data_IF_846078365705
#
_entry.id   IF_846078365705
#
_cell.length_a   1.000
_cell.length_b   1.000
_cell.length_c   1.000
_cell.angle_alpha   90.00
_cell.angle_beta   90.00
_cell.angle_gamma   90.00
#
_symmetry.space_group_name_H-M   'P 1'
#
loop_
_entity.id
_entity.type
_entity.pdbx_description
1 polymer ?
#
# COMPACT_ATOMS: atom_id res chain seq x y z
N UNK A 1 22.74 15.52 10.91
CA UNK A 1 22.38 16.82 9.87
C UNK A 1 21.21 16.22 9.56
N UNK A 2 19.72 16.68 10.14
CA UNK A 2 18.62 16.45 9.40
C UNK A 2 18.51 17.11 7.73
N UNK A 3 17.68 16.63 6.95
CA UNK A 3 17.36 17.10 5.76
C UNK A 3 15.75 17.56 5.42
N UNK A 4 15.95 18.68 4.78
CA UNK A 4 14.79 19.23 4.34
C UNK A 4 14.13 19.40 2.88
N UNK A 5 13.40 18.50 2.52
CA UNK A 5 12.59 18.63 1.37
C UNK A 5 11.98 19.81 0.67
N UNK A 6 12.09 20.05 -0.93
CA UNK A 6 11.60 20.87 -1.57
C UNK A 6 11.28 20.43 -2.84
N UNK A 7 9.94 21.06 -3.41
CA UNK A 7 9.35 20.46 -4.35
C UNK A 7 9.60 21.68 -5.45
N UNK A 8 10.26 21.27 -6.53
CA UNK A 8 10.66 22.20 -7.61
C UNK A 8 9.61 22.53 -8.59
N UNK A 9 8.65 21.64 -8.51
CA UNK A 9 7.27 21.76 -9.83
C UNK A 9 7.57 20.30 -10.25
N UNK A 10 6.71 20.26 -11.49
CA UNK A 10 6.80 18.81 -12.60
C UNK A 10 7.16 19.48 -13.77
N UNK A 11 8.52 18.87 -14.34
CA UNK A 11 9.06 19.24 -15.62
C UNK A 11 8.18 17.74 -16.87
N UNK A 12 7.57 19.02 -17.76
CA UNK A 12 7.54 18.27 -18.87
C UNK A 12 8.25 17.72 -19.92
N UNK A 13 8.69 16.77 -20.78
CA UNK A 13 9.74 16.47 -21.55
C UNK A 13 9.15 15.53 -22.46
N UNK A 14 8.95 15.65 -23.59
CA UNK A 14 8.96 14.79 -24.72
C UNK A 14 9.98 13.68 -25.50
N UNK A 15 9.65 13.03 -25.01
CA UNK A 15 10.53 11.45 -25.57
C UNK A 15 10.71 11.84 -26.93
N UNK A 16 11.62 10.84 -27.72
CA UNK A 16 12.07 10.57 -29.15
C UNK A 16 10.79 9.51 -29.60
N UNK A 17 9.76 10.30 -30.92
CA UNK A 17 9.09 9.75 -31.37
C UNK A 17 8.92 8.81 -32.38
N UNK A 18 7.86 8.27 -32.58
CA UNK A 18 7.97 7.06 -33.51
C UNK A 18 6.73 7.66 -34.50
N UNK A 19 7.31 7.03 -35.84
CA UNK A 19 6.47 7.20 -36.73
C UNK A 19 5.57 6.20 -37.13
N UNK A 20 4.62 6.25 -37.85
CA UNK A 20 3.41 4.98 -37.86
C UNK A 20 3.58 5.76 -39.38
N UNK A 21 3.92 4.46 -40.56
CA UNK A 21 3.89 4.52 -41.70
C UNK A 21 2.35 4.33 -42.39
N UNK A 22 1.47 3.52 -41.74
CA UNK A 22 0.32 2.87 -42.29
C UNK A 22 -0.70 3.98 -42.07
N UNK A 23 -0.24 5.24 -40.73
CA UNK A 23 -1.39 6.30 -40.58
C UNK A 23 -0.87 7.62 -41.44
N UNK A 24 0.53 7.81 -41.31
CA UNK A 24 1.48 8.76 -41.48
C UNK A 24 1.12 9.31 -40.31
N UNK A 25 1.41 8.64 -39.42
CA UNK A 25 1.42 9.94 -38.30
C UNK A 25 2.72 10.01 -36.92
N UNK A 26 3.21 11.05 -36.56
CA UNK A 26 4.58 11.19 -35.84
C UNK A 26 3.64 10.93 -34.44
N UNK A 27 3.92 10.04 -33.25
CA UNK A 27 3.74 10.24 -32.27
C UNK A 27 4.67 10.42 -31.27
N UNK A 28 4.56 11.29 -30.64
CA UNK A 28 5.82 11.44 -29.68
C UNK A 28 4.79 11.90 -27.57
N UNK A 29 5.58 10.90 -27.00
CA UNK A 29 5.23 10.75 -25.87
C UNK A 29 5.53 11.88 -24.45
N UNK A 30 4.43 12.05 -24.24
CA UNK A 30 4.95 13.28 -22.88
C UNK A 30 4.47 12.63 -22.08
N UNK A 31 6.04 12.88 -20.77
CA UNK A 31 6.55 12.23 -20.14
C UNK A 31 6.60 13.32 -19.31
N UNK A 32 6.40 13.07 -17.88
CA UNK A 32 6.68 13.75 -16.97
C UNK A 32 7.53 13.23 -15.79
N UNK A 33 8.18 14.40 -15.32
CA UNK A 33 9.21 13.91 -14.34
C UNK A 33 8.96 14.95 -13.13
N UNK A 34 8.73 14.63 -12.11
CA UNK A 34 9.08 15.35 -10.85
C UNK A 34 9.93 15.01 -10.20
N UNK A 35 10.82 16.49 -9.85
CA UNK A 35 12.04 16.49 -9.17
C UNK A 35 11.76 17.09 -7.74
N UNK A 36 12.36 16.43 -6.87
CA UNK A 36 12.65 17.06 -5.39
C UNK A 36 14.14 17.28 -5.01
N UNK A 37 13.72 17.96 -4.40
CA UNK A 37 15.75 18.96 -3.78
C UNK A 37 15.54 18.29 -2.66
N UNK A 38 16.65 17.98 -2.34
CA UNK A 38 17.38 17.49 -0.80
C UNK A 38 17.95 18.65 -0.60
N UNK A 39 17.44 19.15 0.72
CA UNK A 39 18.52 20.96 1.04
C UNK A 39 18.75 20.27 2.53
N UNK A 40 19.92 21.07 3.11
CA UNK A 40 20.01 21.06 4.73
C UNK A 40 19.11 21.11 5.20
N UNK A 41 18.94 20.45 6.72
CA UNK A 41 18.15 21.40 8.06
C UNK A 41 18.27 22.85 7.70
N UNK A 42 19.53 23.72 7.73
CA UNK A 42 19.69 25.48 7.28
C UNK A 42 18.82 25.87 6.03
N UNK A 43 18.41 24.84 4.95
CA UNK A 43 17.96 25.40 3.72
C UNK A 43 19.12 25.64 2.41
N UNK A 44 20.37 26.11 3.07
CA UNK A 44 21.01 26.65 2.88
C UNK A 44 22.14 26.01 1.37
N UNK A 45 21.69 24.54 1.44
CA UNK A 45 22.51 23.74 0.08
C UNK A 45 21.84 22.93 0.40
N UNK A 46 21.99 22.35 -1.36
CA UNK A 46 21.17 21.35 -2.06
C UNK A 46 22.29 20.05 -1.68
N UNK A 47 21.66 18.90 -0.89
CA UNK A 47 22.54 17.61 -0.90
C UNK A 47 21.90 17.02 -1.39
N UNK A 48 20.98 16.44 -1.77
CA UNK A 48 20.80 15.58 -3.06
C UNK A 48 19.58 16.16 -4.24
N UNK A 49 19.43 15.53 -5.66
CA UNK A 49 17.92 15.98 -6.07
C UNK A 49 17.85 14.58 -7.04
N UNK A 50 16.34 14.10 -6.19
CA UNK A 50 16.14 12.88 -6.61
C UNK A 50 14.63 13.05 -8.06
N UNK A 51 14.59 12.41 -9.05
CA UNK A 51 13.17 12.32 -9.60
C UNK A 51 12.45 11.92 -9.28
N UNK A 52 11.29 11.31 -9.40
CA UNK A 52 10.21 10.23 -9.70
C UNK A 52 10.09 10.05 -10.83
N UNK A 53 9.95 8.92 -10.89
CA UNK A 53 9.58 8.09 -12.73
C UNK A 53 8.87 8.76 -13.13
N UNK A 54 9.42 8.72 -14.60
CA UNK A 54 8.73 9.25 -15.60
C UNK A 54 6.84 8.87 -15.55
N UNK A 55 5.97 9.74 -15.85
CA UNK A 55 4.31 9.39 -15.76
C UNK A 55 4.31 9.72 -17.48
N UNK A 56 4.07 8.57 -17.84
CA UNK A 56 3.19 8.98 -19.44
C UNK A 56 2.13 9.48 -19.29
N UNK A 57 1.68 10.88 -19.33
CA UNK A 57 0.47 11.62 -19.80
C UNK A 57 -0.17 12.04 -20.94
N UNK A 58 0.26 11.15 -22.19
CA UNK A 58 -0.63 11.10 -23.33
C UNK A 58 0.67 11.59 -24.53
N UNK A 59 0.03 11.60 -25.71
CA UNK A 59 0.83 11.18 -27.18
C UNK A 59 0.75 12.50 -27.48
N UNK A 60 1.71 13.29 -27.80
CA UNK A 60 1.23 14.45 -29.35
C UNK A 60 1.93 13.59 -30.45
N UNK A 61 0.48 13.64 -31.38
CA UNK A 61 0.24 12.98 -32.83
C UNK A 61 0.51 14.10 -33.79
N UNK A 62 1.69 14.21 -34.90
CA UNK A 62 1.86 15.09 -35.71
C UNK A 62 1.25 13.94 -37.39
N UNK A 63 0.11 15.07 -37.89
CA UNK A 63 -0.04 14.14 -39.54
C UNK A 63 0.63 14.18 -40.25
N UNK A 64 1.71 13.86 -40.93
CA UNK A 64 2.62 13.64 -41.66
C UNK A 64 2.25 14.63 -43.13
N UNK A 65 1.12 14.53 -43.07
CA UNK A 65 0.66 14.96 -44.55
C UNK A 65 -0.33 16.15 -44.42
N UNK A 66 -1.01 16.52 -43.28
CA UNK A 66 -1.43 17.87 -42.81
C UNK A 66 -0.76 18.90 -41.86
N UNK A 67 0.31 18.51 -41.40
CA UNK A 67 1.08 18.87 -40.62
C UNK A 67 0.20 19.32 -39.22
N UNK A 68 -0.88 19.09 -38.76
CA UNK A 68 -2.23 19.14 -38.23
C UNK A 68 -1.29 18.39 -36.59
N UNK A 69 -1.42 19.17 -35.57
CA UNK A 69 -0.85 18.83 -34.42
C UNK A 69 -1.65 18.50 -33.33
N UNK A 70 -2.31 17.14 -32.61
CA UNK A 70 -3.33 16.89 -31.70
C UNK A 70 -1.82 16.35 -30.50
N UNK A 71 -3.07 17.33 -29.41
CA UNK A 71 -1.94 17.08 -28.24
C UNK A 71 -2.89 16.81 -27.27
N UNK A 72 -2.69 15.99 -26.26
CA UNK A 72 -3.49 15.40 -25.11
C UNK A 72 -4.27 16.52 -24.37
N UNK A 73 -5.50 17.25 -24.09
CA UNK A 73 -6.30 17.66 -22.94
C UNK A 73 -5.74 18.01 -21.73
N UNK A 74 -5.91 18.87 -21.27
CA UNK A 74 -5.98 19.36 -19.87
C UNK A 74 -6.77 18.35 -19.00
N UNK A 75 -7.54 17.93 -19.35
CA UNK A 75 -8.52 16.51 -18.69
C UNK A 75 -7.52 15.19 -18.71
N UNK A 76 -7.20 14.76 -19.68
CA UNK A 76 -6.39 13.69 -19.79
C UNK A 76 -5.47 13.62 -19.10
N UNK A 77 -4.69 14.77 -19.06
CA UNK A 77 -3.44 15.13 -18.70
C UNK A 77 -3.87 14.99 -16.81
N UNK A 78 -4.92 15.42 -16.42
CA UNK A 78 -5.08 15.25 -14.89
C UNK A 78 -5.64 13.96 -14.99
N UNK A 79 -6.14 13.43 -15.56
CA UNK A 79 -6.65 12.00 -15.56
C UNK A 79 -5.98 11.27 -15.12
N UNK A 80 -5.05 11.02 -16.07
CA UNK A 80 -3.59 10.40 -16.32
C UNK A 80 -2.51 10.45 -14.67
N UNK A 81 -2.26 11.96 -14.05
CA UNK A 81 -1.86 12.05 -12.76
C UNK A 81 -3.08 11.79 -11.97
N UNK A 82 -4.14 11.85 -11.82
CA UNK A 82 -4.69 11.17 -10.66
C UNK A 82 -4.74 9.51 -10.50
N UNK A 83 -5.03 9.39 -11.64
CA UNK A 83 -4.65 7.33 -11.38
C UNK A 83 -3.37 6.81 -11.46
N UNK A 84 -2.32 7.63 -11.89
CA UNK A 84 -0.92 7.50 -11.19
C UNK A 84 -1.00 7.53 -9.66
N UNK A 85 -1.40 8.73 -8.88
CA UNK A 85 -1.39 8.99 -7.61
C UNK A 85 -2.39 7.80 -6.94
N UNK A 86 -3.78 7.31 -7.49
CA UNK A 86 -4.21 5.64 -7.11
C UNK A 86 -3.38 5.23 -6.63
N UNK A 87 -2.62 4.30 -8.26
CA UNK A 87 -2.31 3.26 -8.44
C UNK A 87 -0.31 3.49 -7.01
N UNK A 88 -0.14 4.51 -6.88
CA UNK A 88 0.72 4.57 -5.94
C UNK A 88 0.31 4.28 -4.52
N UNK A 89 -0.65 4.73 -3.99
CA UNK A 89 -0.79 5.06 -3.22
C UNK A 89 -1.37 3.55 -2.97
N UNK A 90 -2.48 2.71 -3.53
CA UNK A 90 -2.62 1.72 -3.63
C UNK A 90 -1.75 0.48 -3.08
N UNK A 91 -0.22 0.80 -4.02
CA UNK A 91 0.60 0.33 -3.86
C UNK A 91 1.59 0.09 -2.57
N UNK A 92 1.34 1.64 -2.16
CA UNK A 92 1.61 1.76 -0.99
C UNK A 92 1.13 0.92 0.42
N UNK A 93 -0.68 0.99 0.24
CA UNK A 93 -1.57 0.30 1.28
C UNK A 93 -1.28 -1.12 1.00
N UNK A 94 -0.98 -1.78 -0.06
CA UNK A 94 -1.15 -3.35 -0.60
C UNK A 94 0.81 -3.90 0.54
N UNK A 95 1.95 -2.96 0.29
CA UNK A 95 3.24 -2.87 0.79
C UNK A 95 3.01 -2.66 2.32
N UNK A 96 2.08 -1.96 3.20
CA UNK A 96 1.67 -1.93 4.32
C UNK A 96 1.06 -3.00 5.04
N UNK A 97 -0.20 -3.51 3.80
CA UNK A 97 -0.39 -4.50 5.00
C UNK A 97 0.19 -6.01 4.77
N UNK A 98 1.49 -5.83 3.56
CA UNK A 98 2.22 -6.78 3.56
C UNK A 98 3.56 -6.90 4.83
N UNK A 99 4.04 -5.57 5.10
CA UNK A 99 5.04 -5.33 6.36
C UNK A 99 4.00 -4.87 7.91
N UNK A 100 3.18 -4.95 7.71
CA UNK A 100 2.11 -4.81 9.06
C UNK A 100 0.98 -5.57 9.62
N UNK A 101 0.53 -6.56 8.18
CA UNK A 101 -0.31 -7.44 8.81
C UNK A 101 -0.59 -8.11 9.87
N UNK A 102 0.56 -8.59 10.64
CA UNK A 102 0.59 -9.15 12.59
C UNK A 102 -0.05 -8.04 13.15
N UNK A 103 0.53 -6.59 12.66
CA UNK A 103 -0.46 -5.64 13.70
C UNK A 103 -1.40 -5.38 13.29
N UNK A 104 -2.18 -5.14 12.17
CA UNK A 104 -3.32 -4.74 11.41
C UNK A 104 -4.33 -5.89 11.78
N UNK A 105 -3.95 -7.02 12.13
CA UNK A 105 -5.12 -8.12 12.34
C UNK A 105 -5.66 -7.65 13.95
N UNK A 106 -5.13 -7.10 15.08
CA UNK A 106 -5.42 -6.49 16.15
C UNK A 106 -6.50 -5.79 16.39
N UNK A 107 -6.69 -4.71 14.66
CA UNK A 107 -7.16 -3.95 14.73
C UNK A 107 -9.12 -4.63 15.07
N UNK A 108 -10.06 -3.78 15.70
CA UNK A 108 -11.07 -4.28 15.35
C UNK A 108 -11.84 -4.15 13.55
N UNK A 109 -12.61 -5.52 13.42
CA UNK A 109 -13.07 -6.07 12.43
C UNK A 109 -14.46 -5.33 12.39
N UNK A 110 -15.69 -4.68 11.33
CA UNK A 110 -16.78 -5.25 11.48
C UNK A 110 -17.28 -6.82 11.31
N UNK A 111 -17.90 -7.62 11.79
CA UNK A 111 -18.29 -8.58 12.32
C UNK A 111 -18.34 -9.19 10.57
N UNK A 112 -19.04 -8.63 9.82
CA UNK A 112 -19.39 -9.46 8.25
C UNK A 112 -18.68 -9.67 6.92
N UNK A 113 -17.33 -8.82 7.48
CA UNK A 113 -16.77 -8.72 6.36
C UNK A 113 -15.64 -10.11 6.20
N UNK A 114 -15.36 -10.29 7.59
CA UNK A 114 -14.19 -11.25 7.96
C UNK A 114 -15.25 -12.68 8.32
N UNK A 115 -16.38 -12.14 8.36
CA UNK A 115 -17.26 -13.60 9.44
C UNK A 115 -16.64 -14.95 8.85
N UNK A 116 -16.51 -15.22 7.33
CA UNK A 116 -16.60 -16.64 6.93
C UNK A 116 -15.13 -17.03 7.22
N UNK A 117 -14.09 -16.05 7.04
CA UNK A 117 -12.91 -16.39 7.01
C UNK A 117 -12.57 -16.77 8.83
N UNK A 118 -13.10 -15.82 9.98
CA UNK A 118 -13.47 -16.32 10.87
C UNK A 118 -13.49 -17.09 11.49
N UNK A 119 -14.88 -17.56 10.91
CA UNK A 119 -15.76 -18.57 11.77
C UNK A 119 -15.05 -20.39 11.09
N UNK A 120 -14.70 -20.08 9.83
CA UNK A 120 -13.65 -21.39 9.55
C UNK A 120 -12.81 -21.67 10.29
N UNK A 121 -11.51 -20.65 10.94
CA UNK A 121 -10.56 -20.69 11.55
C UNK A 121 -10.82 -20.59 13.40
N UNK A 122 -11.96 -20.25 13.63
CA UNK A 122 -12.42 -20.12 15.06
C UNK A 122 -12.55 -21.72 15.18
N UNK A 123 -13.80 -22.51 14.24
CA UNK A 123 -13.88 -23.75 14.18
C UNK A 123 -12.37 -24.57 14.19
N UNK A 124 -11.89 -24.46 13.08
CA UNK A 124 -10.74 -25.37 13.65
C UNK A 124 -9.54 -24.65 14.71
N UNK A 125 -9.74 -23.92 15.23
CA UNK A 125 -8.38 -23.49 16.43
C UNK A 125 -9.25 -23.92 17.27
N UNK A 126 -10.88 -24.18 17.98
CA UNK A 126 -11.34 -24.52 19.06
C UNK A 126 -11.91 -26.28 18.57
N UNK A 127 -11.73 -26.55 17.76
CA UNK A 127 -12.41 -27.88 17.72
C UNK A 127 -11.71 -29.16 16.78
N UNK A 128 -10.45 -28.68 16.21
CA UNK A 128 -9.62 -29.13 15.67
C UNK A 128 -9.57 -29.38 14.25
N UNK A 129 -10.73 -29.58 13.58
CA UNK A 129 -11.02 -29.71 12.49
C UNK A 129 -12.94 -29.76 12.08
N UNK A 130 -12.95 -29.30 10.77
CA UNK A 130 -14.44 -28.93 10.38
C UNK A 130 -14.56 -30.24 8.95
N UNK A 131 -15.57 -30.59 8.78
CA UNK A 131 -16.32 -31.39 7.45
C UNK A 131 -16.27 -30.49 6.23
N UNK A 132 -15.69 -30.80 4.98
CA UNK A 132 -16.02 -30.45 4.01
C UNK A 132 -17.83 -30.27 3.49
N UNK A 133 -18.55 -31.21 4.06
CA UNK A 133 -19.95 -31.39 4.27
C UNK A 133 -20.77 -30.04 5.19
N UNK A 134 -19.74 -29.60 6.17
CA UNK A 134 -20.07 -28.01 7.06
C UNK A 134 -20.47 -27.48 6.41
N UNK A 135 -19.54 -26.79 5.94
CA UNK A 135 -18.97 -25.92 4.88
C UNK A 135 -20.26 -26.01 3.10
N UNK A 136 -19.78 -26.73 3.08
CA UNK A 136 -21.22 -26.84 1.43
C UNK A 136 -22.28 -26.48 2.05
N UNK A 137 -22.70 -27.10 3.11
CA UNK A 137 -23.95 -26.28 3.81
C UNK A 137 -24.16 -25.08 3.74
N UNK A 138 -23.06 -24.30 4.56
CA UNK A 138 -23.19 -23.14 4.29
C UNK A 138 -23.20 -22.27 3.26
N UNK A 139 -22.57 -22.68 1.98
CA UNK A 139 -22.22 -22.56 1.32
C UNK A 139 -23.70 -21.87 0.35
N UNK A 140 -24.49 -23.16 0.19
CA UNK A 140 -25.85 -23.60 -0.36
C UNK A 140 -26.74 -22.63 0.12
N UNK A 141 -26.46 -21.48 1.18
CA UNK A 141 -27.58 -20.33 1.53
C UNK A 141 -27.32 -19.55 1.06
N UNK A 142 -26.05 -19.16 0.26
CA UNK A 142 -25.52 -17.73 -0.01
C UNK A 142 -25.45 -17.46 -1.29
N UNK A 143 -25.83 -18.64 -2.44
CA UNK A 143 -25.37 -18.61 -3.59
C UNK A 143 -24.19 -18.18 -4.50
N UNK A 144 -23.22 -18.20 -3.81
CA UNK A 144 -21.79 -17.63 -3.88
C UNK A 144 -20.61 -18.77 -3.36
N UNK A 145 -19.85 -19.31 -3.80
CA UNK A 145 -18.57 -20.28 -3.74
C UNK A 145 -17.56 -19.36 -2.48
N UNK A 146 -17.95 -18.82 -1.91
CA UNK A 146 -17.39 -17.83 -0.33
C UNK A 146 -16.20 -18.50 0.57
N UNK A 147 -16.99 -19.53 1.06
CA UNK A 147 -16.16 -20.62 2.07
C UNK A 147 -14.81 -20.92 0.86
N UNK A 148 -15.38 -21.72 -0.12
CA UNK A 148 -14.67 -22.01 -0.32
C UNK A 148 -13.58 -21.36 -1.19
N UNK A 149 -13.94 -20.19 -1.38
CA UNK A 149 -12.44 -19.31 -2.12
C UNK A 149 -11.60 -19.20 -0.99
N UNK A 150 -11.84 -18.62 0.20
CA UNK A 150 -10.68 -19.08 1.89
C UNK A 150 -10.61 -20.06 2.00
N UNK A 151 -11.23 -20.99 1.81
CA UNK A 151 -10.39 -22.75 2.32
C UNK A 151 -9.45 -22.68 1.52
N UNK A 152 -9.59 -22.57 -0.09
CA UNK A 152 -8.35 -22.38 -0.87
C UNK A 152 -7.08 -21.86 -0.57
N UNK A 153 -7.21 -20.69 -0.53
CA UNK A 153 -6.64 -19.88 0.20
C UNK A 153 -5.62 -20.12 1.61
N UNK A 154 -6.54 -20.50 2.55
CA UNK A 154 -6.31 -20.84 3.73
C UNK A 154 -5.01 -22.07 3.57
N UNK A 155 -5.25 -23.03 2.86
CA UNK A 155 -4.90 -24.17 2.71
C UNK A 155 -3.35 -23.82 1.93
N UNK A 156 -3.35 -22.82 0.55
CA UNK A 156 -1.69 -22.71 0.18
C UNK A 156 -1.24 -22.31 1.00
N UNK A 157 -1.75 -21.53 2.02
CA UNK A 157 -0.66 -20.80 3.07
C UNK A 157 -0.80 -21.48 4.09
N UNK A 158 -0.92 -22.93 4.23
CA UNK A 158 -0.74 -23.47 4.88
C UNK A 158 -1.25 -23.42 6.80
N UNK A 159 -2.40 -22.79 6.64
CA UNK A 159 -3.39 -22.65 7.88
C UNK A 159 -3.59 -23.85 8.19
N UNK A 160 -4.38 -24.43 6.43
CA UNK A 160 -5.39 -25.54 7.12
C UNK A 160 -4.65 -26.52 6.08
N UNK A 161 -5.00 -27.86 6.51
CA UNK A 161 -4.78 -28.99 5.30
C UNK A 161 -6.34 -29.72 5.23
N UNK A 162 -6.49 -30.25 3.73
CA UNK A 162 -7.59 -30.90 3.75
C UNK A 162 -6.87 -32.38 3.92
N UNK A 163 -7.42 -33.15 4.30
CA UNK A 163 -7.53 -34.68 4.42
C UNK A 163 -8.95 -35.80 4.42
N UNK A 164 -8.86 -36.02 3.47
CA UNK A 164 -10.15 -36.71 2.65
C UNK A 164 -11.74 -35.17 2.87
N UNK A 165 -12.42 -35.67 3.45
CA UNK A 165 -13.39 -34.98 3.82
C UNK A 165 -13.91 -34.05 4.79
N UNK A 166 -12.31 -33.96 5.78
CA UNK A 166 -11.89 -32.78 7.16
C UNK A 166 -10.90 -31.81 6.55
N UNK A 167 -11.06 -31.04 7.23
CA UNK A 167 -9.94 -29.49 7.27
C UNK A 167 -9.63 -30.09 8.36
N UNK A 168 -7.82 -29.65 8.59
CA UNK A 168 -7.74 -29.44 9.72
C UNK A 168 -6.22 -28.53 10.02
N UNK A 169 -5.96 -28.34 10.91
CA UNK A 169 -5.00 -27.16 11.22
C UNK A 169 -3.48 -27.85 10.28
N UNK A 170 -2.95 -26.95 9.89
CA UNK A 170 -1.70 -26.97 8.69
C UNK A 170 -0.73 -26.66 9.86
N UNK A 171 0.90 -26.66 8.86
CA UNK A 171 2.06 -26.61 9.90
C UNK A 171 2.06 -25.02 10.18
N UNK A 172 1.47 -24.16 9.44
CA UNK A 172 1.62 -22.78 10.19
C UNK A 172 0.66 -22.41 10.98
N UNK A 173 -0.65 -22.87 11.61
CA UNK A 173 -1.54 -23.00 12.17
C UNK A 173 -0.90 -23.75 13.63
N UNK A 174 -0.20 -25.12 13.44
CA UNK A 174 -0.15 -25.83 14.82
C UNK A 174 1.03 -24.97 14.55
N UNK A 175 2.17 -24.30 14.71
CA UNK A 175 3.30 -23.22 15.20
C UNK A 175 2.54 -22.53 15.78
N UNK A 176 1.67 -21.20 15.46
CA UNK A 176 1.13 -20.40 15.98
C UNK A 176 0.33 -21.15 17.60
N UNK A 177 -0.26 -22.27 17.47
CA UNK A 177 -0.74 -23.05 18.56
C UNK A 177 -0.01 -23.43 19.30
N UNK A 178 1.48 -23.86 19.23
CA UNK A 178 2.23 -25.01 19.83
C UNK A 178 3.43 -23.16 20.84
N UNK A 179 3.15 -21.94 20.48
CA UNK A 179 4.35 -20.73 20.41
C UNK A 179 3.99 -19.72 21.61
N UNK A 180 4.27 -19.39 22.43
CA UNK A 180 4.36 -18.20 23.20
C UNK A 180 4.54 -17.43 23.18
N UNK A 181 4.52 -17.29 21.45
CA UNK A 181 5.07 -15.48 20.52
C UNK A 181 5.10 -15.68 19.45
N UNK A 182 4.12 -15.34 18.48
CA UNK A 182 4.29 -15.56 17.02
C UNK A 182 4.52 -14.02 16.22
N UNK A 183 5.58 -13.34 15.89
CA UNK A 183 5.62 -12.42 15.00
C UNK A 183 5.37 -10.93 15.75
N UNK A 184 6.36 -11.27 17.19
CA UNK A 184 6.62 -10.38 17.62
C UNK A 184 5.22 -10.13 19.35
N UNK A 185 3.96 -10.72 18.62
CA UNK A 185 3.05 -11.14 19.22
C UNK A 185 2.98 -11.93 20.65
N UNK A 186 2.49 -11.70 21.72
CA UNK A 186 1.88 -13.22 22.75
C UNK A 186 1.18 -14.21 22.70
N UNK A 187 0.94 -15.62 22.60
CA UNK A 187 -0.18 -15.56 22.24
C UNK A 187 -0.84 -16.78 23.53
N UNK A 188 -2.03 -16.07 23.98
CA UNK A 188 -2.06 -16.60 25.56
C UNK A 188 -3.58 -17.20 25.06
N UNK A 189 -4.21 -16.60 24.11
CA UNK A 189 -6.31 -17.39 24.42
C UNK A 189 -6.34 -17.48 22.44
N UNK A 190 -7.35 -18.27 22.58
CA UNK A 190 -7.84 -18.20 21.06
C UNK A 190 -7.87 -17.13 20.02
N UNK A 191 -8.26 -16.11 21.07
CA UNK A 191 -8.25 -14.64 19.96
C UNK A 191 -7.13 -14.18 19.47
N UNK A 192 -5.77 -14.20 20.14
CA UNK A 192 -4.53 -13.85 19.76
C UNK A 192 -4.24 -15.23 18.65
N UNK A 193 -4.67 -16.24 19.11
CA UNK A 193 -4.02 -17.45 17.52
C UNK A 193 -4.77 -17.17 16.44
N UNK A 194 -6.38 -16.44 16.62
CA UNK A 194 -6.83 -15.66 15.70
C UNK A 194 -6.67 -14.65 15.04
N UNK A 195 -5.62 -13.91 15.71
CA UNK A 195 -5.74 -12.36 15.21
C UNK A 195 -3.54 -12.80 14.60
N UNK A 196 -3.27 -13.91 14.98
CA UNK A 196 -1.83 -14.14 14.68
C UNK A 196 -2.25 -14.91 13.18
N UNK A 197 -2.77 -15.94 12.77
CA UNK A 197 -3.66 -16.65 11.51
C UNK A 197 -3.84 -15.37 10.85
N UNK A 198 -4.90 -14.18 11.23
CA UNK A 198 -5.44 -13.05 10.37
C UNK A 198 -4.43 -12.62 9.60
N UNK A 199 -2.95 -12.42 11.04
CA UNK A 199 -2.07 -11.36 10.53
C UNK A 199 -1.69 -12.19 9.00
N UNK A 200 -0.77 -13.44 9.00
CA UNK A 200 -0.80 -14.04 8.48
C UNK A 200 -1.40 -14.00 6.80
N UNK A 201 -2.91 -14.51 6.89
CA UNK A 201 -3.21 -14.71 5.92
C UNK A 201 -3.44 -12.95 4.98
N UNK A 202 -3.44 -11.48 6.10
CA UNK A 202 -3.19 -10.40 5.18
C UNK A 202 -2.18 -10.48 4.67
N UNK A 203 -0.64 -10.73 5.68
CA UNK A 203 0.73 -10.67 5.04
C UNK A 203 0.62 -11.08 3.51
N UNK A 204 0.53 -12.53 3.33
CA UNK A 204 0.31 -13.00 2.43
C UNK A 204 -0.78 -13.77 1.02
N UNK A 205 -1.62 -12.65 1.55
CA UNK A 205 -3.08 -12.65 0.14
C UNK A 205 -3.00 -11.78 -0.32
N UNK A 206 -2.07 -10.69 -0.33
CA UNK A 206 -2.30 -9.11 -0.79
C UNK A 206 -3.00 -9.44 -2.15
N UNK A 207 -3.17 -10.53 -3.12
CA UNK A 207 -4.07 -10.53 -4.23
C UNK A 207 -5.48 -10.42 -3.88
N UNK A 208 -6.00 -10.81 -2.90
CA UNK A 208 -7.12 -10.36 -2.78
C UNK A 208 -7.23 -8.62 -1.52
N UNK A 209 -6.41 -7.63 -1.84
CA UNK A 209 -6.13 -6.80 -1.40
C UNK A 209 -7.73 -5.67 -0.93
N UNK A 210 -8.51 -5.77 -2.00
CA UNK A 210 -9.75 -5.15 -2.47
C UNK A 210 -10.56 -5.50 -0.71
N UNK A 211 -10.62 -6.83 -0.90
CA UNK A 211 -11.08 -7.14 0.48
C UNK A 211 -11.08 -6.52 2.31
N UNK A 212 -9.26 -6.87 1.91
CA UNK A 212 -8.80 -6.10 2.56
C UNK A 212 -9.11 -4.37 2.80
N UNK A 213 -9.12 -3.65 1.74
CA UNK A 213 -9.63 -2.45 1.87
C UNK A 213 -10.35 -1.86 2.26
N UNK A 214 -11.74 -2.85 2.21
CA UNK A 214 -12.96 -2.92 2.63
C UNK A 214 -13.14 -3.12 4.18
N UNK A 215 -12.17 -3.58 4.65
CA UNK A 215 -12.45 -3.41 6.16
C UNK A 215 -11.44 -2.84 6.84
N UNK A 216 -10.03 -2.13 5.99
CA UNK A 216 -8.96 -1.75 6.63
C UNK A 216 -9.30 -0.42 6.54
N UNK A 217 -9.87 -0.50 5.48
CA UNK A 217 -9.50 1.40 4.62
C UNK A 217 -8.98 2.24 4.97
N UNK A 218 -10.04 2.71 6.11
CA UNK A 218 -9.44 4.07 6.94
C UNK A 218 -8.38 4.31 7.86
N UNK A 219 -7.86 3.04 8.11
CA UNK A 219 -6.61 2.67 8.77
C UNK A 219 -5.64 2.60 7.83
N UNK A 220 -6.03 2.18 6.61
CA UNK A 220 -4.53 2.50 5.38
C UNK A 220 -4.63 3.44 4.67
N UNK A 221 -5.50 4.16 4.72
CA UNK A 221 -5.45 5.43 4.31
C UNK A 221 -5.05 6.54 4.94
N UNK A 222 -5.26 6.29 6.27
CA UNK A 222 -4.14 7.28 7.47
C UNK A 222 -2.86 6.67 7.13
N UNK A 223 -2.48 5.36 7.55
CA UNK A 223 -1.22 4.88 7.67
C UNK A 223 -0.17 5.06 6.22
N UNK A 224 -1.07 4.98 5.31
CA UNK A 224 -0.73 4.62 3.52
C UNK A 224 -0.22 6.12 3.51
N UNK A 225 -1.02 7.24 4.05
CA UNK A 225 -0.65 8.30 3.66
C UNK A 225 0.78 8.69 3.77
N UNK A 226 0.57 8.85 5.69
CA UNK A 226 1.42 8.67 6.42
C UNK A 226 3.25 8.10 6.07
N UNK A 227 3.16 7.07 5.49
CA UNK A 227 4.22 6.24 5.49
C UNK A 227 4.47 6.03 3.65
N UNK A 228 3.39 6.52 2.49
CA UNK A 228 4.07 7.61 1.88
C UNK A 228 4.62 8.81 1.86
N UNK A 229 4.35 9.68 2.85
CA UNK A 229 5.48 10.96 3.23
C UNK A 229 6.60 10.63 4.05
N UNK A 230 7.01 9.17 4.83
CA UNK A 230 8.35 8.38 4.93
C UNK A 230 8.94 8.11 4.01
N UNK A 231 8.41 7.34 3.46
CA UNK A 231 8.96 6.61 1.85
C UNK A 231 9.63 7.64 1.06
N UNK A 232 8.49 8.82 0.66
CA UNK A 232 8.58 10.41 0.01
C UNK A 232 10.09 10.54 0.70
N UNK A 233 10.58 11.33 1.82
CA UNK A 233 11.02 11.96 2.55
C UNK A 233 12.68 10.96 2.45
N UNK A 234 12.50 9.65 2.96
CA UNK A 234 13.34 8.41 3.23
C UNK A 234 13.80 8.70 4.69
N UNK A 235 13.05 8.94 5.91
CA UNK A 235 12.69 8.85 7.24
C UNK A 235 11.39 9.14 7.83
N UNK A 236 11.65 8.74 9.07
CA UNK A 236 9.93 8.86 9.58
C UNK A 236 9.78 10.15 10.24
N UNK A 237 8.99 11.00 9.44
CA UNK A 237 8.47 12.03 9.44
C UNK A 237 7.52 12.80 10.73
N UNK A 238 7.47 13.31 11.36
CA UNK A 238 6.70 14.16 12.60
C UNK A 238 5.88 14.72 11.88
N UNK A 239 4.27 14.39 12.01
CA UNK A 239 3.06 14.84 11.47
C UNK A 239 2.27 15.44 11.83
N UNK A 240 1.23 16.49 11.76
CA UNK A 240 -0.07 16.63 12.50
C UNK A 240 -1.11 15.67 12.10
N UNK A 241 -1.84 15.66 12.87
CA UNK A 241 -3.15 15.00 12.86
C UNK A 241 -3.96 15.64 11.38
N UNK A 242 -3.86 17.21 11.44
CA UNK A 242 -4.12 17.44 10.24
C UNK A 242 -4.04 16.91 8.53
N UNK A 243 -2.73 16.81 8.69
CA UNK A 243 -2.25 16.06 7.45
C UNK A 243 -2.03 14.66 7.54
N UNK A 244 -2.42 14.06 8.25
CA UNK A 244 -2.93 12.61 8.16
C UNK A 244 -4.60 13.13 7.68
N UNK A 245 -5.46 13.52 7.79
CA UNK A 245 -6.57 13.74 7.66
C UNK A 245 -6.96 13.94 6.04
N UNK A 246 -5.70 13.99 5.22
CA UNK A 246 -5.86 14.29 3.36
C UNK A 246 -5.39 12.96 3.17
N UNK A 247 -4.97 11.70 3.78
CA UNK A 247 -5.27 10.39 3.28
C UNK A 247 -6.95 10.08 3.69
N UNK A 248 -7.90 10.58 4.77
CA UNK A 248 -9.29 10.21 4.15
C UNK A 248 -9.66 11.07 2.86
N UNK A 249 -9.21 12.36 3.17
CA UNK A 249 -10.02 13.01 1.95
C UNK A 249 -9.53 12.48 0.68
N UNK A 250 -8.33 12.07 0.36
CA UNK A 250 -7.80 11.14 -0.68
C UNK A 250 -8.54 10.02 -1.06
N UNK A 251 -9.22 8.76 -0.27
CA UNK A 251 -9.53 8.11 -0.08
C UNK A 251 -11.31 7.74 -0.40
N UNK A 252 -11.09 8.68 0.41
CA UNK A 252 -13.01 8.78 0.26
C UNK A 252 -13.91 9.88 -0.22
N UNK A 253 -15.23 9.61 -0.65
CA UNK A 253 -16.02 10.97 -1.17
C UNK A 253 -17.31 11.50 -0.63
N UNK A 254 -17.68 12.64 -0.67
CA UNK A 254 -19.29 12.52 -0.12
C UNK A 254 -19.57 12.69 1.22
N UNK A 255 -20.64 11.71 1.12
CA UNK A 255 -21.05 11.58 2.32
C UNK A 255 -20.08 10.45 3.51
N UNK A 256 -19.76 9.70 3.02
CA UNK A 256 -18.67 8.80 3.41
C UNK A 256 -17.46 9.32 3.80
N UNK A 257 -17.09 10.24 3.13
CA UNK A 257 -15.49 10.58 3.71
C UNK A 257 -15.65 12.13 5.19
N UNK A 258 -17.26 12.53 4.73
CA UNK A 258 -17.32 13.01 6.14
C UNK A 258 -17.61 12.64 7.36
N UNK A 259 -17.83 11.17 7.44
CA UNK A 259 -17.79 10.15 8.39
C UNK A 259 -16.89 9.65 8.67
N UNK A 260 -16.08 9.30 7.97
CA UNK A 260 -14.65 8.65 8.35
C UNK A 260 -13.83 9.80 8.93
N UNK A 261 -14.00 11.19 8.60
CA UNK A 261 -13.21 12.69 8.77
C UNK A 261 -13.83 12.55 10.09
N UNK A 262 -15.01 12.52 10.95
CA UNK A 262 -15.23 12.62 11.79
C UNK A 262 -15.01 11.43 12.95
N UNK A 263 -14.71 10.13 12.16
CA UNK A 263 -14.03 9.01 12.92
C UNK A 263 -12.68 8.78 12.93
N UNK A 264 -11.52 10.09 12.15
CA UNK A 264 -10.29 10.24 12.43
C UNK A 264 -9.65 10.01 13.79
N UNK A 265 -10.35 10.43 14.28
CA UNK A 265 -9.36 10.17 15.69
C UNK A 265 -9.47 8.73 16.47
N UNK A 266 -10.68 8.09 16.13
CA UNK A 266 -10.56 6.66 16.59
C UNK A 266 -9.74 5.82 16.08
N UNK A 267 -9.80 5.92 14.53
CA UNK A 267 -9.30 5.15 13.83
C UNK A 267 -7.06 5.34 14.31
N UNK A 268 -7.27 6.87 14.82
CA UNK A 268 -5.68 6.71 15.52
C UNK A 268 -5.63 6.24 16.64
N UNK A 269 -6.60 6.20 17.46
CA UNK A 269 -6.12 5.72 18.74
C UNK A 269 -6.00 3.87 18.86
N UNK A 270 -6.80 3.38 17.42
CA UNK A 270 -6.39 2.16 17.22
C UNK A 270 -5.04 2.10 16.29
N UNK A 271 -4.55 2.67 15.25
CA UNK A 271 -3.93 2.61 15.15
C UNK A 271 -2.42 2.66 16.17
N UNK A 272 -2.05 3.29 16.92
CA UNK A 272 -1.40 3.36 18.03
C UNK A 272 -1.70 2.48 18.86
N UNK A 273 -3.11 1.96 18.96
CA UNK A 273 -2.50 0.47 19.92
C UNK A 273 -2.21 -0.49 19.73
N UNK A 274 -1.92 -0.82 17.97
CA UNK A 274 -1.63 -2.03 17.30
C UNK A 274 -0.30 -1.51 16.77
N UNK A 275 0.32 -0.15 17.06
CA UNK A 275 2.02 0.11 16.99
C UNK A 275 2.22 0.55 15.54
N UNK A 276 1.84 1.02 14.97
CA UNK A 276 1.65 0.84 13.35
C UNK A 276 1.79 2.72 13.11
N UNK A 277 1.02 3.65 14.37
CA UNK A 277 1.65 5.04 14.60
C UNK A 277 1.87 5.27 16.31
N UNK A 278 2.45 6.25 16.26
CA UNK A 278 2.55 6.83 17.92
C UNK A 278 2.23 8.26 17.97
N UNK A 279 1.57 8.74 18.96
CA UNK A 279 1.98 9.99 19.11
C UNK A 279 3.02 10.85 20.16
N UNK A 280 3.24 11.61 19.67
CA UNK A 280 4.62 11.99 19.95
C UNK A 280 3.83 13.68 20.39
N UNK A 281 4.29 15.30 21.57
CA UNK A 281 4.01 15.69 21.98
C UNK A 281 5.06 16.45 21.80
N UNK A 282 4.70 17.68 21.28
CA UNK A 282 5.75 18.96 21.40
C UNK A 282 4.98 20.36 21.32
N UNK A 283 5.68 21.29 22.19
CA UNK A 283 4.98 22.50 23.32
C UNK A 283 3.64 22.23 22.92
N UNK A 284 3.29 21.01 23.75
CA UNK A 284 1.83 20.24 24.35
C UNK A 284 0.23 20.64 23.16
N UNK A 285 0.98 20.05 21.59
CA UNK A 285 0.54 20.06 20.67
C UNK A 285 0.87 18.53 20.40
N UNK A 286 -0.11 17.79 19.92
CA UNK A 286 -0.29 16.18 19.36
C UNK A 286 0.48 15.95 17.93
N UNK A 287 1.60 15.50 17.74
CA UNK A 287 1.68 14.91 16.55
C UNK A 287 1.57 13.46 16.21
N UNK A 288 2.34 12.69 15.13
CA UNK A 288 2.33 11.35 14.82
C UNK A 288 3.44 11.02 14.08
N UNK A 289 3.79 10.04 14.47
CA UNK A 289 5.59 9.63 14.07
C UNK A 289 4.89 7.95 13.96
N UNK A 290 5.17 7.00 12.69
CA UNK A 290 5.64 5.85 12.25
C UNK A 290 6.50 5.34 13.24
N UNK A 291 6.30 3.56 12.90
CA UNK A 291 6.92 2.93 13.95
C UNK A 291 8.19 2.07 12.71
N UNK A 292 9.63 2.45 12.88
CA UNK A 292 10.52 2.07 12.82
C UNK A 292 10.94 0.65 11.51
N UNK A 293 10.00 -0.13 12.44
CA UNK A 293 10.39 -1.83 11.69
C UNK A 293 9.04 -1.93 10.40
N UNK A 294 8.11 -1.06 10.68
CA UNK A 294 7.36 -0.76 9.66
C UNK A 294 8.02 -0.21 8.44
N UNK A 295 8.45 0.91 8.97
CA UNK A 295 9.17 1.58 7.43
C UNK A 295 10.53 0.73 7.30
N UNK A 296 10.80 0.10 7.89
CA UNK A 296 12.23 -0.77 7.23
C UNK A 296 11.86 -1.78 6.72
N UNK A 297 10.74 -2.35 6.73
CA UNK A 297 9.80 -3.56 5.71
C UNK A 297 9.35 -3.09 4.87
N UNK A 298 8.85 -2.04 4.71
CA UNK A 298 8.02 -1.36 3.83
C UNK A 298 8.95 -0.98 2.93
N UNK A 299 10.08 -0.34 2.98
CA UNK A 299 11.59 -0.17 2.65
C UNK A 299 11.52 -1.60 1.48
N UNK A 300 12.19 -3.15 2.08
CA UNK A 300 12.80 -4.03 2.10
C UNK A 300 11.25 -4.65 1.18
N UNK A 301 10.31 -4.45 0.99
CA UNK A 301 8.95 -5.17 0.12
C UNK A 301 8.61 -4.04 -1.04
N UNK A 302 8.96 -3.09 -0.68
CA UNK A 302 9.33 -1.72 -1.88
C UNK A 302 9.66 -2.34 -3.47
N UNK A 303 10.40 -3.35 -3.40
CA UNK A 303 11.24 -3.62 -4.68
C UNK A 303 10.43 -4.96 -5.16
N UNK A 304 9.20 -5.09 -4.43
CA UNK A 304 7.98 -6.28 -5.42
C UNK A 304 7.35 -5.40 -5.88
N UNK A 305 6.86 -4.18 -5.64
CA UNK A 305 5.48 -3.64 -5.86
C UNK A 305 5.37 -2.52 -6.73
N UNK A 306 5.96 -2.87 -7.78
CA UNK A 306 6.01 -1.76 -8.96
C UNK A 306 6.23 -0.65 -8.53
N UNK A 307 5.21 0.30 -9.17
CA UNK A 307 5.37 2.00 -9.06
C UNK A 307 6.00 2.62 -7.77
N UNK A 308 5.88 1.82 -6.43
CA UNK A 308 6.72 1.70 -5.27
C UNK A 308 7.98 1.73 -5.20
N UNK A 309 8.92 0.98 -5.85
CA UNK A 309 10.31 0.29 -5.96
C UNK A 309 11.12 1.99 -6.24
N UNK A 310 10.58 2.60 -6.95
CA UNK A 310 10.74 4.03 -7.60
C UNK A 310 11.20 5.03 -6.65
N UNK A 311 10.32 5.20 -5.50
CA UNK A 311 11.03 5.89 -4.41
C UNK A 311 12.34 5.48 -3.93
N UNK A 312 12.38 3.92 -3.92
CA UNK A 312 13.77 3.81 -3.02
C UNK A 312 15.14 3.58 -4.54
N UNK A 313 14.89 3.76 -5.57
CA UNK A 313 15.97 3.72 -6.39
C UNK A 313 16.69 4.64 -5.96
N UNK A 314 18.37 4.29 -5.62
CA UNK A 314 19.15 5.35 -5.66
C UNK A 314 19.27 5.99 -6.78
N UNK A 315 19.69 7.31 -6.97
CA UNK A 315 20.40 8.16 -7.74
C UNK A 315 20.86 7.81 -9.03
N UNK A 316 20.57 7.25 -10.46
CA UNK A 316 20.92 7.25 -11.21
C UNK A 316 22.02 8.45 -11.33
N UNK A 317 23.16 8.33 -10.96
CA UNK A 317 24.15 9.30 -11.30
C UNK A 317 24.26 8.87 -12.67
N UNK A 318 25.06 10.13 -13.56
CA UNK A 318 24.75 10.15 -14.57
C UNK A 318 26.07 10.07 -14.85
N UNK A 319 26.49 8.23 -15.41
CA UNK A 319 27.55 8.41 -15.88
C UNK A 319 27.84 8.68 -17.22
N UNK A 320 27.70 9.73 -17.35
CA UNK A 320 28.15 10.48 -18.93
C UNK A 320 28.95 11.18 -18.31
N UNK A 321 30.11 11.64 -18.08
CA UNK A 321 30.81 11.68 -17.53
C UNK A 321 31.47 12.42 -19.19
N UNK A 322 30.93 13.81 -19.50
CA UNK A 322 31.63 14.38 -20.84
C UNK A 322 33.49 14.81 -20.17
N UNK A 323 34.23 13.52 -21.23
CA UNK A 323 35.65 13.70 -21.15
C UNK A 323 36.16 12.91 -21.79
N UNK A 324 36.31 12.84 -23.59
CA UNK A 324 37.31 12.69 -23.73
C UNK A 324 36.72 12.89 -25.23
N UNK A 325 36.70 14.70 -25.34
CA UNK A 325 37.24 15.53 -26.40
C UNK A 325 37.83 16.95 -25.62
N UNK A 326 39.45 16.83 -25.93
CA UNK A 326 39.96 17.49 -25.50
C UNK A 326 41.63 16.89 -24.91
N UNK A 327 42.42 16.57 -25.88
CA UNK A 327 43.57 16.33 -26.12
C UNK A 327 44.13 15.53 -27.32
#
# INVERSE_FOLDING_TARGET
>A
MEAVRFNLGTYLRLEDGEFDEEELEYTFPIILRSPKLILDEGRENAVDLRFLDPIHVGDVTVDASTKDIDYPTKSQVKDALEDYEKELNEAIQKALVRATGSNLSHLPFPENQYAPLQDILSEVILNGEIAVAAIEMMDSYEDSDKYQKYIDSLVELDLLKRRGDVLRSGDVLNTIQEKDKFEGHRIETHQDELNAVLGRYFEHNVGEFEMIKRTLGPYLALAGYYYRRALELDELPIIKESDLRKGIEFEYDGREQRKKLFKTSRYLVQLEEVGVLSPVYQNGERFWNGDETTFTQLKATADQLGPITELFSPALSEQQTFESLSD
#
